data_IF_030696439372
#
_entry.id   IF_030696439372
#
_cell.length_a   1.000
_cell.length_b   1.000
_cell.length_c   1.000
_cell.angle_alpha   90.00
_cell.angle_beta   90.00
_cell.angle_gamma   90.00
#
_symmetry.space_group_name_H-M   'P 1'
#
loop_
_entity.id
_entity.type
_entity.pdbx_description
1 polymer ?
#
# COMPACT_ATOMS: atom_id res chain seq x y z
N UNK A 1 -4.91 34.11 -21.75
CA UNK A 1 -6.02 33.33 -20.81
C UNK A 1 -6.64 32.41 -22.03
N UNK A 2 -6.93 31.33 -21.39
CA UNK A 2 -7.63 29.96 -22.44
C UNK A 2 -6.98 29.04 -23.01
N UNK A 3 -5.72 28.50 -22.37
CA UNK A 3 -5.14 27.20 -22.75
C UNK A 3 -5.11 26.41 -21.49
N UNK A 4 -5.04 26.60 -20.26
CA UNK A 4 -4.95 25.45 -18.96
C UNK A 4 -6.04 25.17 -18.91
N UNK A 5 -7.65 25.09 -19.70
CA UNK A 5 -8.63 24.78 -19.84
C UNK A 5 -9.17 23.64 -19.64
N UNK A 6 -8.21 23.45 -21.32
CA UNK A 6 -8.54 22.33 -22.24
C UNK A 6 -7.95 21.03 -21.61
N UNK A 7 -6.84 20.83 -20.77
CA UNK A 7 -6.28 19.94 -20.63
C UNK A 7 -6.87 19.18 -19.58
N UNK A 8 -7.94 19.82 -18.78
CA UNK A 8 -8.78 18.97 -17.55
C UNK A 8 -10.19 18.84 -18.41
N UNK A 9 -10.21 19.21 -19.14
CA UNK A 9 -11.83 18.54 -19.32
C UNK A 9 -11.70 17.58 -20.45
N UNK A 10 -10.77 16.49 -20.71
CA UNK A 10 -10.36 15.43 -20.96
C UNK A 10 -10.38 14.50 -20.74
N UNK A 11 -10.03 14.84 -19.42
CA UNK A 11 -9.83 13.17 -18.30
C UNK A 11 -11.52 12.97 -18.03
N UNK A 12 -12.88 13.44 -18.15
CA UNK A 12 -14.09 13.27 -17.91
C UNK A 12 -14.89 12.53 -18.89
N UNK A 13 -14.47 11.75 -19.82
CA UNK A 13 -14.96 11.09 -21.30
C UNK A 13 -14.82 10.04 -21.54
N UNK A 14 -13.54 9.03 -20.66
CA UNK A 14 -13.64 7.47 -20.88
C UNK A 14 -13.88 7.02 -19.46
N UNK A 15 -15.05 6.42 -18.93
CA UNK A 15 -15.58 5.82 -17.91
C UNK A 15 -14.35 4.69 -17.59
N UNK A 16 -12.80 4.61 -17.26
CA UNK A 16 -12.21 4.16 -16.38
C UNK A 16 -12.25 5.06 -15.71
N UNK A 17 -12.50 4.59 -14.47
CA UNK A 17 -11.77 5.08 -13.13
C UNK A 17 -10.73 3.68 -13.18
N UNK A 18 -9.31 4.17 -13.68
CA UNK A 18 -8.51 3.58 -13.53
C UNK A 18 -7.94 3.74 -12.01
N UNK A 19 -8.36 3.14 -10.71
CA UNK A 19 -8.35 3.46 -9.41
C UNK A 19 -6.34 3.62 -9.69
N UNK A 20 -5.51 4.40 -8.88
CA UNK A 20 -4.37 4.47 -8.76
C UNK A 20 -3.92 3.40 -8.99
N UNK A 21 -2.91 2.76 -9.77
CA UNK A 21 -2.29 1.14 -10.21
C UNK A 21 -1.73 0.68 -8.90
N UNK A 22 -2.22 -0.31 -8.41
CA UNK A 22 -2.28 -0.61 -7.03
C UNK A 22 -0.89 -1.42 -6.98
N UNK A 23 -0.20 -1.42 -6.00
CA UNK A 23 1.25 -2.05 -6.57
C UNK A 23 0.97 -3.03 -6.15
N UNK A 24 1.06 -4.17 -6.93
CA UNK A 24 1.04 -5.88 -6.46
C UNK A 24 2.21 -6.50 -6.16
N UNK A 25 3.42 -5.64 -6.00
CA UNK A 25 4.27 -5.93 -5.42
C UNK A 25 4.54 -5.49 -3.84
N UNK A 26 3.92 -4.57 -3.52
CA UNK A 26 3.86 -3.77 -2.94
C UNK A 26 2.57 -4.90 -1.78
N UNK A 27 1.65 -5.39 -2.21
CA UNK A 27 0.13 -5.65 -1.46
C UNK A 27 0.88 -7.37 -1.29
N UNK A 28 1.62 -8.07 -2.25
CA UNK A 28 2.00 -9.47 -1.85
C UNK A 28 3.21 -9.46 -0.58
N UNK A 29 4.31 -8.05 -0.98
CA UNK A 29 5.29 -8.49 0.24
C UNK A 29 4.60 -7.98 1.66
N UNK A 30 3.94 -6.87 1.86
CA UNK A 30 3.22 -6.98 2.62
C UNK A 30 2.08 -7.84 3.29
N UNK A 31 1.88 -8.35 2.65
CA UNK A 31 0.70 -9.74 2.80
C UNK A 31 1.33 -10.80 3.61
N UNK A 32 2.56 -11.09 3.09
CA UNK A 32 3.42 -11.87 3.74
C UNK A 32 4.12 -11.73 4.87
N UNK A 33 4.35 -10.17 5.03
CA UNK A 33 5.32 -9.86 5.93
C UNK A 33 4.37 -9.86 7.47
N UNK A 34 3.04 -9.36 6.96
CA UNK A 34 2.39 -9.04 8.28
C UNK A 34 1.50 -10.58 8.53
N UNK A 35 1.82 -11.31 7.72
CA UNK A 35 0.84 -12.55 8.35
C UNK A 35 -0.59 -12.66 7.68
N UNK A 36 -1.53 -11.33 6.91
CA UNK A 36 -2.62 -11.10 6.38
C UNK A 36 -3.55 -12.17 6.51
N UNK A 37 -2.88 -13.59 5.56
CA UNK A 37 -2.98 -14.56 4.60
C UNK A 37 -2.75 -14.58 3.64
N UNK A 38 -3.31 -14.91 2.22
CA UNK A 38 -3.16 -14.63 1.17
C UNK A 38 -3.32 -13.36 0.69
N UNK A 39 -2.98 -12.23 -0.10
CA UNK A 39 -3.60 -10.69 -0.81
C UNK A 39 -5.29 -10.90 -0.65
N UNK A 40 -6.01 -11.97 -1.36
CA UNK A 40 -7.44 -12.05 -1.47
C UNK A 40 -8.09 -12.30 -0.17
N UNK A 41 -7.38 -12.90 1.05
CA UNK A 41 -7.61 -13.24 1.73
C UNK A 41 -7.76 -11.75 3.09
N UNK A 42 -6.94 -11.28 3.28
CA UNK A 42 -6.53 -9.92 3.93
C UNK A 42 -7.04 -8.81 3.42
N UNK A 43 -7.95 -8.67 2.38
CA UNK A 43 -8.72 -7.62 1.79
C UNK A 43 -7.66 -6.89 1.13
N UNK A 44 -6.74 -7.06 1.15
CA UNK A 44 -5.62 -6.87 -0.02
C UNK A 44 -6.21 -7.83 -1.56
N UNK A 45 -7.06 -7.37 -1.83
CA UNK A 45 -7.59 -7.36 -3.06
C UNK A 45 -7.35 -7.03 -4.28
N UNK A 46 -7.15 -7.24 -6.05
CA UNK A 46 -6.86 -6.56 -7.03
C UNK A 46 -8.88 -6.28 -7.27
N UNK A 47 -9.55 -6.89 -6.85
CA UNK A 47 -11.07 -6.86 -7.52
C UNK A 47 -11.65 -5.81 -6.86
N UNK A 48 -13.14 -5.75 -7.09
CA UNK A 48 -13.66 -3.78 -6.74
C UNK A 48 -14.54 -4.42 -5.43
N UNK A 49 -14.27 -5.38 -4.45
CA UNK A 49 -14.76 -5.18 -3.01
C UNK A 49 -13.71 -4.06 -2.45
N UNK A 50 -14.59 -3.72 -0.99
CA UNK A 50 -13.99 -2.34 -0.34
C UNK A 50 -12.99 -3.01 0.15
N UNK A 51 -11.58 -3.00 -0.31
CA UNK A 51 -10.61 -2.95 1.00
C UNK A 51 -10.60 -1.66 1.80
N UNK A 52 -10.07 -2.36 3.01
CA UNK A 52 -10.42 -1.37 3.94
C UNK A 52 -9.46 -0.52 4.05
N UNK A 53 -9.73 0.83 4.35
CA UNK A 53 -9.24 2.41 3.83
C UNK A 53 -7.92 2.44 4.26
N UNK A 54 -7.85 1.44 5.50
CA UNK A 54 -6.48 1.30 6.05
C UNK A 54 -5.43 0.48 5.19
N UNK A 55 -5.96 -0.24 5.00
CA UNK A 55 -5.18 -1.69 4.44
C UNK A 55 -4.60 -0.71 2.52
N UNK A 56 -5.25 -0.20 1.95
CA UNK A 56 -4.90 0.77 1.07
C UNK A 56 -3.99 1.70 1.18
N UNK A 57 -4.24 2.49 2.13
CA UNK A 57 -3.29 3.35 2.53
C UNK A 57 -1.79 2.86 2.77
N UNK A 58 -1.69 1.72 3.71
CA UNK A 58 -0.47 1.19 3.75
C UNK A 58 0.18 1.13 2.57
N UNK A 59 -0.51 0.13 1.82
CA UNK A 59 0.36 -0.35 0.36
C UNK A 59 0.54 0.80 -0.31
N UNK A 60 -0.23 1.93 -0.65
CA UNK A 60 0.29 3.25 -1.54
C UNK A 60 1.44 3.25 -0.85
N UNK A 61 1.51 4.08 0.62
CA UNK A 61 3.09 4.50 1.51
C UNK A 61 3.77 3.34 1.11
N UNK A 62 3.84 2.63 1.25
CA UNK A 62 5.20 1.58 1.45
C UNK A 62 5.26 1.28 -0.19
N UNK A 63 4.54 1.19 -1.52
CA UNK A 63 5.01 1.12 -2.73
C UNK A 63 5.94 2.67 -2.84
N UNK A 64 5.49 3.73 -2.62
CA UNK A 64 6.28 5.02 -2.45
C UNK A 64 7.48 5.15 -1.71
N UNK A 65 7.44 4.44 -0.45
CA UNK A 65 8.48 4.77 0.49
C UNK A 65 9.56 3.75 0.40
N UNK A 66 9.01 2.94 0.13
CA UNK A 66 10.38 1.24 -0.08
C UNK A 66 10.27 0.86 -1.51
N UNK A 67 9.12 0.57 -2.26
CA UNK A 67 9.43 0.26 -3.51
C UNK A 67 9.95 1.05 -4.74
N UNK A 68 9.38 2.37 -5.02
CA UNK A 68 9.45 3.28 -5.80
C UNK A 68 10.69 3.52 -5.45
N UNK A 69 11.78 3.78 -4.25
CA UNK A 69 13.26 4.04 -4.33
C UNK A 69 14.17 3.29 -4.90
N UNK A 70 13.59 2.15 -4.78
CA UNK A 70 15.01 0.70 -4.41
C UNK A 70 14.58 0.13 -5.82
N UNK A 71 15.66 -0.48 -6.54
CA UNK A 71 16.15 -1.16 -7.58
C UNK A 71 14.79 -2.26 -7.58
N UNK A 72 14.75 -2.87 -8.34
CA UNK A 72 13.51 -4.36 -8.45
C UNK A 72 14.59 -5.55 -7.79
N UNK A 73 15.95 -5.11 -8.07
CA UNK A 73 17.17 -6.12 -7.45
C UNK A 73 17.26 -6.57 -6.11
N UNK A 74 16.93 -5.71 -5.43
CA UNK A 74 17.32 -5.22 -3.97
C UNK A 74 16.39 -6.54 -3.00
N UNK A 75 16.78 -7.64 -2.37
CA UNK A 75 16.00 -7.82 -1.38
C UNK A 75 15.44 -7.60 -0.12
N UNK A 76 14.44 -6.96 0.30
CA UNK A 76 13.64 -6.60 1.27
C UNK A 76 14.32 -8.08 2.15
N UNK A 77 14.86 -7.79 3.50
CA UNK A 77 13.67 -8.57 4.71
C UNK A 77 13.18 -8.29 5.49
N UNK A 78 12.52 -9.45 5.99
CA UNK A 78 11.27 -9.41 6.21
C UNK A 78 11.11 -8.43 7.85
N UNK A 79 11.84 -8.44 8.47
CA UNK A 79 12.56 -7.86 9.52
C UNK A 79 12.55 -5.62 9.34
N UNK A 80 13.07 -5.59 8.10
CA UNK A 80 12.78 -4.42 7.46
C UNK A 80 11.08 -3.75 7.03
N UNK A 81 10.56 -4.30 6.08
CA UNK A 81 9.13 -4.58 6.16
C UNK A 81 8.62 -4.19 7.36
N UNK A 82 8.75 -5.20 8.43
CA UNK A 82 8.03 -5.38 10.01
C UNK A 82 8.52 -3.87 10.92
N UNK A 83 9.26 -3.09 10.31
CA UNK A 83 10.26 -1.95 11.22
C UNK A 83 9.16 -0.80 10.32
N UNK A 84 9.41 -0.79 9.37
CA UNK A 84 8.26 0.13 8.50
C UNK A 84 7.18 -0.13 8.56
N UNK A 85 6.45 -1.06 8.87
CA UNK A 85 5.33 -1.22 9.33
C UNK A 85 4.86 -0.86 10.62
N UNK A 86 5.70 -1.11 11.25
CA UNK A 86 5.58 -0.55 12.78
C UNK A 86 5.16 0.72 12.88
N UNK A 87 6.26 1.53 12.49
CA UNK A 87 6.54 3.18 12.29
C UNK A 87 5.20 3.55 11.77
N UNK A 88 4.50 2.79 10.88
CA UNK A 88 3.56 3.54 10.12
C UNK A 88 2.74 3.50 10.22
N UNK A 89 1.61 2.87 11.60
CA UNK A 89 0.87 2.52 11.89
C UNK A 89 0.35 3.79 12.68
N UNK A 90 1.77 3.88 13.84
CA UNK A 90 1.11 5.30 14.79
C UNK A 90 1.01 6.97 13.89
N UNK A 91 1.88 6.85 13.29
CA UNK A 91 2.30 7.89 12.15
C UNK A 91 0.45 8.26 11.37
N UNK A 92 0.13 7.25 11.05
CA UNK A 92 -1.25 7.27 10.33
C UNK A 92 -2.57 7.10 11.40
N UNK A 93 -2.42 7.51 12.64
CA UNK A 93 -3.16 7.66 13.52
C UNK A 93 -3.80 6.20 14.08
N UNK A 94 -3.31 5.01 13.57
CA UNK A 94 -3.93 3.49 13.80
C UNK A 94 -3.19 2.99 15.21
N UNK A 95 -3.92 2.59 16.13
CA UNK A 95 -3.68 2.14 16.96
C UNK A 95 -3.66 0.62 17.55
N UNK A 96 -4.54 -0.05 16.32
CA UNK A 96 -4.65 -1.58 15.90
C UNK A 96 -3.59 -1.87 15.52
N UNK A 97 -2.67 -2.80 16.01
CA UNK A 97 -1.94 -3.77 15.21
C UNK A 97 -1.84 -4.86 14.85
N UNK A 98 -1.33 -5.49 13.36
CA UNK A 98 -1.33 -6.83 13.57
C UNK A 98 -0.75 -7.63 14.51
N UNK A 99 -0.98 -8.64 14.38
CA UNK A 99 -0.25 -9.87 15.41
C UNK A 99 1.12 -9.90 14.80
N UNK A 100 1.82 -9.75 13.63
CA UNK A 100 2.95 -9.94 13.39
C UNK A 100 3.86 -8.63 14.06
N UNK A 101 3.12 -7.26 14.37
CA UNK A 101 3.99 -6.28 14.74
C UNK A 101 3.77 -6.43 16.26
N UNK A 102 2.68 -7.24 17.06
CA UNK A 102 2.47 -7.28 18.44
C UNK A 102 3.39 -8.03 18.56
N UNK A 103 4.24 -9.06 17.95
CA UNK A 103 5.27 -9.76 18.81
C UNK A 103 6.85 -10.10 18.97
N UNK A 104 6.90 -8.13 17.45
CA UNK A 104 8.84 -7.85 17.64
C UNK A 104 9.08 -7.20 19.27
N UNK A 105 9.67 -7.00 19.10
CA UNK A 105 10.57 -7.31 20.58
C UNK A 105 10.57 -5.33 20.33
N UNK A 106 10.37 -4.80 21.33
CA UNK A 106 10.92 -3.46 21.37
C UNK A 106 12.25 -3.05 20.93
N UNK A 107 12.37 -1.94 20.38
CA UNK A 107 13.68 -1.46 20.02
C UNK A 107 14.64 -0.09 20.62
#
# INVERSE_FOLDING_TARGET
>A
MVLHELGRARRLRLGLQTAPATSNAAAAILTDALGFGGPVGCGIRFTSEPEGMNVRRLREDFCRDVLSPLCDEWRLRCGVVLRWSLAWYPQSGITELPGALQEMPAF
#
